data_IF_200580978977
#
_entry.id   IF_200580978977
#
_cell.length_a   1.000
_cell.length_b   1.000
_cell.length_c   1.000
_cell.angle_alpha   90.00
_cell.angle_beta   90.00
_cell.angle_gamma   90.00
#
_symmetry.space_group_name_H-M   'P 1'
#
loop_
_entity.id
_entity.type
_entity.pdbx_description
1 polymer ?
#
# COMPACT_ATOMS: atom_id res chain seq x y z
N UNK A 1 -6.23 -5.26 10.51
CA UNK A 1 -5.79 -4.51 11.44
C UNK A 1 -6.82 -3.31 11.39
N UNK A 2 -7.49 -2.47 10.72
CA UNK A 2 -8.49 -1.70 10.47
C UNK A 2 -9.76 -2.11 10.26
N UNK A 3 -10.26 -3.14 10.02
CA UNK A 3 -11.43 -4.30 10.37
C UNK A 3 -11.52 -4.06 12.05
N UNK A 4 -10.42 -4.69 12.33
CA UNK A 4 -10.75 -5.16 14.14
C UNK A 4 -10.80 -4.05 14.93
N UNK A 5 -10.20 -3.05 14.34
CA UNK A 5 -10.50 -1.50 15.21
C UNK A 5 -11.66 -0.63 14.98
N UNK A 6 -12.16 -1.09 13.63
CA UNK A 6 -13.68 -0.64 13.93
C UNK A 6 -14.68 -1.37 14.23
N UNK A 7 -14.49 -2.94 14.90
CA UNK A 7 -15.69 -3.50 15.14
C UNK A 7 -15.98 -2.97 16.47
N UNK A 8 -14.83 -3.15 17.42
CA UNK A 8 -14.63 -2.04 19.02
C UNK A 8 -13.81 -0.52 19.45
N UNK A 9 -14.92 0.57 18.70
CA UNK A 9 -14.22 1.19 18.93
C UNK A 9 -13.97 2.36 19.91
N UNK A 10 -12.96 3.17 19.99
CA UNK A 10 -12.69 3.48 21.40
C UNK A 10 -12.16 2.57 22.31
N UNK A 11 -12.11 1.33 21.78
CA UNK A 11 -11.47 0.10 22.87
C UNK A 11 -9.46 0.29 22.56
N UNK A 12 -9.07 -0.69 23.79
CA UNK A 12 -7.23 -0.73 23.51
C UNK A 12 -6.43 -1.49 22.33
N UNK A 13 -7.22 -2.01 21.53
CA UNK A 13 -7.22 -2.52 20.13
C UNK A 13 -7.47 -1.74 19.03
N UNK A 14 -8.56 -0.64 19.12
CA UNK A 14 -8.82 0.41 18.33
C UNK A 14 -7.42 1.54 18.26
N UNK A 15 -7.21 1.94 19.82
CA UNK A 15 -5.94 3.06 19.97
C UNK A 15 -4.74 2.69 19.55
N UNK A 16 -4.21 1.12 19.85
CA UNK A 16 -3.28 0.45 19.31
C UNK A 16 -2.84 0.73 17.79
N UNK A 17 -3.93 -0.04 16.88
CA UNK A 17 -3.52 0.00 15.80
C UNK A 17 -3.94 1.07 15.32
N UNK A 18 -4.89 2.24 15.56
CA UNK A 18 -4.65 3.57 15.24
C UNK A 18 -3.28 4.30 15.65
N UNK A 19 -2.54 4.03 16.39
CA UNK A 19 -1.20 4.87 17.11
C UNK A 19 -0.04 4.05 15.58
N UNK A 20 -0.13 3.03 15.86
CA UNK A 20 0.57 2.19 14.87
C UNK A 20 0.54 2.52 13.05
N UNK A 21 -0.66 2.63 12.68
CA UNK A 21 -1.00 3.52 11.48
C UNK A 21 -0.71 5.13 11.39
N UNK A 22 -0.80 5.45 12.51
CA UNK A 22 -0.52 7.03 13.00
C UNK A 22 1.10 6.95 12.54
N UNK A 23 1.92 6.39 13.29
CA UNK A 23 3.52 6.02 13.22
C UNK A 23 3.54 5.78 11.98
N UNK A 24 2.68 4.53 11.15
CA UNK A 24 3.60 4.20 10.12
C UNK A 24 3.01 5.53 8.69
N UNK A 25 1.99 6.22 9.22
CA UNK A 25 1.90 7.08 7.81
C UNK A 25 3.09 8.71 8.16
N UNK A 26 3.86 8.69 9.36
CA UNK A 26 4.32 9.64 9.73
C UNK A 26 5.91 9.49 9.58
N UNK A 27 6.14 8.36 9.41
CA UNK A 27 7.29 7.90 9.03
C UNK A 27 7.61 8.21 7.31
N UNK A 28 8.66 8.36 6.99
CA UNK A 28 9.66 8.78 5.73
C UNK A 28 9.81 7.39 5.31
N UNK A 29 9.49 6.99 4.25
CA UNK A 29 9.65 5.39 3.81
C UNK A 29 11.13 5.00 3.43
N UNK A 30 11.69 6.05 3.13
CA UNK A 30 13.62 6.46 2.84
C UNK A 30 13.90 6.49 4.09
N UNK A 31 13.36 6.98 5.19
CA UNK A 31 14.12 6.92 6.86
C UNK A 31 13.72 5.62 7.40
N UNK A 32 12.79 5.25 7.12
CA UNK A 32 12.14 3.52 7.40
C UNK A 32 13.41 2.72 6.91
N UNK A 33 13.59 2.81 5.49
CA UNK A 33 14.50 2.00 4.75
C UNK A 33 16.20 2.10 5.15
N UNK A 34 16.26 3.02 5.63
CA UNK A 34 17.87 3.70 6.30
C UNK A 34 17.95 2.66 7.90
N UNK A 35 16.70 2.71 8.29
CA UNK A 35 17.12 2.27 9.51
C UNK A 35 16.51 0.57 9.57
N UNK A 36 15.86 0.20 8.29
CA UNK A 36 16.05 -1.29 8.16
C UNK A 36 17.16 -2.19 8.11
N UNK A 37 17.90 -1.04 7.18
CA UNK A 37 19.29 -1.51 6.48
C UNK A 37 20.66 -1.92 7.94
N UNK A 38 20.41 -0.35 8.18
CA UNK A 38 21.05 -0.31 9.79
C UNK A 38 21.24 -1.58 10.65
N UNK A 39 20.23 -1.68 11.40
CA UNK A 39 19.78 -2.65 12.50
C UNK A 39 19.52 -4.46 12.04
N UNK A 40 18.55 -4.32 10.65
CA UNK A 40 18.49 -5.46 10.33
C UNK A 40 19.63 -6.50 9.25
N UNK A 41 20.28 -5.40 8.33
CA UNK A 41 21.25 -6.07 7.44
C UNK A 41 22.79 -5.81 8.05
N UNK A 42 23.25 -4.22 8.73
CA UNK A 42 24.78 -4.46 8.94
C UNK A 42 24.46 -4.79 10.57
N UNK A 43 23.45 -4.54 11.47
CA UNK A 43 23.81 -4.95 13.03
C UNK A 43 23.70 -6.56 13.28
N UNK A 44 22.26 -6.69 12.66
CA UNK A 44 21.57 -8.09 13.17
C UNK A 44 22.70 -9.19 11.82
N UNK A 45 22.69 -8.96 10.95
CA UNK A 45 23.02 -9.26 9.27
C UNK A 45 22.10 -10.58 8.88
N UNK A 46 21.17 -10.55 9.16
CA UNK A 46 19.74 -11.47 8.96
C UNK A 46 19.23 -11.18 7.15
N UNK A 47 19.81 -9.89 6.63
CA UNK A 47 18.81 -10.09 5.47
C UNK A 47 20.33 -8.91 4.55
N UNK A 48 20.24 -9.13 3.11
CA UNK A 48 21.19 -8.15 2.59
C UNK A 48 21.20 -6.94 2.61
N UNK A 49 21.83 -5.79 2.27
CA UNK A 49 21.83 -4.84 2.30
C UNK A 49 21.26 -3.53 1.42
N UNK A 50 21.59 -4.28 -0.05
CA UNK A 50 21.63 -4.00 -0.82
C UNK A 50 21.93 -4.82 -2.35
N UNK A 51 21.33 -4.53 -3.71
CA UNK A 51 22.11 -5.04 -4.32
C UNK A 51 20.22 -6.11 -4.69
N UNK A 52 19.89 -6.71 -6.32
CA UNK A 52 19.18 -7.51 -6.25
C UNK A 52 19.62 -8.70 -6.96
N UNK A 53 18.62 -9.65 -6.54
CA UNK A 53 19.27 -10.82 -7.60
C UNK A 53 18.09 -11.38 -8.52
N UNK A 54 18.11 -11.68 -9.62
CA UNK A 54 17.87 -12.41 -10.70
C UNK A 54 16.96 -13.84 -9.57
N UNK A 55 15.59 -13.94 -10.08
CA UNK A 55 14.62 -14.67 -9.49
C UNK A 55 14.64 -16.03 -10.34
N UNK A 56 15.41 -16.38 -11.34
CA UNK A 56 16.20 -17.47 -12.52
C UNK A 56 16.89 -18.26 -11.80
N UNK A 57 18.32 -17.07 -11.03
CA UNK A 57 19.07 -18.22 -10.69
C UNK A 57 18.78 -18.39 -9.55
N UNK A 58 18.22 -18.05 -8.49
CA UNK A 58 18.17 -17.97 -7.01
C UNK A 58 17.05 -17.33 -6.58
N UNK A 59 15.91 -17.79 -6.41
CA UNK A 59 14.43 -17.26 -6.26
C UNK A 59 14.52 -16.70 -4.69
N UNK A 60 15.16 -17.77 -3.67
CA UNK A 60 15.19 -17.33 -2.32
C UNK A 60 16.04 -16.48 -1.79
N UNK A 61 17.20 -16.58 -3.12
CA UNK A 61 18.14 -14.10 -2.58
C UNK A 61 17.58 -13.87 -2.86
N UNK A 62 16.64 -13.65 -4.35
CA UNK A 62 15.54 -12.85 -4.91
C UNK A 62 14.82 -11.95 -4.09
N UNK A 63 14.02 -13.36 -3.24
CA UNK A 63 13.40 -13.18 -1.71
C UNK A 63 13.98 -12.04 -0.82
N UNK A 64 15.32 -12.68 -0.08
CA UNK A 64 16.07 -12.19 0.65
C UNK A 64 16.39 -10.66 0.31
N UNK A 65 17.10 -10.50 -1.23
CA UNK A 65 17.06 -8.83 -1.12
C UNK A 65 15.72 -7.87 -1.55
N UNK A 66 14.85 -8.65 -1.78
CA UNK A 66 13.47 -8.11 -1.63
C UNK A 66 12.27 -7.48 -0.63
N UNK A 67 13.03 -8.25 0.64
CA UNK A 67 12.27 -8.08 1.73
C UNK A 67 12.33 -6.89 2.48
N UNK A 68 13.61 -6.02 2.81
CA UNK A 68 13.50 -4.89 3.79
C UNK A 68 13.03 -3.71 2.23
N UNK A 69 13.41 -3.65 0.96
CA UNK A 69 12.42 -2.49 0.03
C UNK A 69 11.59 -2.91 0.28
N UNK A 70 10.48 -4.12 0.02
CA UNK A 70 9.22 -4.07 -0.26
C UNK A 70 8.74 -4.13 1.48
N UNK A 71 9.30 -3.95 2.61
CA UNK A 71 8.77 -3.62 3.58
C UNK A 71 9.09 -2.15 3.74
N UNK A 72 9.83 -1.43 3.49
CA UNK A 72 9.82 -0.13 3.29
C UNK A 72 8.75 0.49 2.63
N UNK A 73 8.69 0.32 1.18
CA UNK A 73 7.65 0.60 0.55
C UNK A 73 5.96 0.23 1.50
N UNK A 74 5.85 -1.23 1.36
CA UNK A 74 4.51 -1.26 1.84
C UNK A 74 3.76 -0.80 3.20
N UNK A 75 5.09 -0.15 4.27
CA UNK A 75 4.65 -0.07 5.41
C UNK A 75 3.63 1.09 5.97
N UNK A 76 3.86 2.33 4.79
CA UNK A 76 3.14 3.57 4.71
C UNK A 76 2.01 3.26 4.35
N UNK A 77 1.74 2.25 3.16
CA UNK A 77 0.55 1.65 2.40
C UNK A 77 -0.12 1.05 3.15
N UNK A 78 0.42 -0.01 3.95
CA UNK A 78 -0.91 -0.58 5.17
C UNK A 78 -0.95 0.25 6.13
N UNK A 79 -0.25 0.87 6.49
CA UNK A 79 -0.90 2.33 7.50
C UNK A 79 -1.81 3.07 7.14
N UNK A 80 -1.83 3.93 5.80
CA UNK A 80 -3.02 4.28 5.03
C UNK A 80 -4.22 3.49 4.78
N UNK A 81 -4.11 2.43 4.59
CA UNK A 81 -5.64 1.37 3.87
C UNK A 81 -5.95 1.43 5.28
N UNK A 82 -4.86 0.84 6.50
CA UNK A 82 -5.66 0.55 8.10
C UNK A 82 -6.23 1.72 8.32
N UNK A 83 -6.49 3.02 8.30
CA UNK A 83 -6.51 3.96 8.96
C UNK A 83 -7.79 4.19 8.30
N UNK A 84 -7.68 4.64 6.86
CA UNK A 84 -9.10 4.50 5.59
C UNK A 84 -10.26 3.41 6.13
N UNK A 85 -9.66 2.61 5.76
CA UNK A 85 -10.46 1.22 6.40
C UNK A 85 -11.55 1.54 7.42
N UNK A 86 -10.52 1.97 8.58
CA UNK A 86 -11.01 1.87 9.86
C UNK A 86 -12.41 2.76 9.83
N UNK A 87 -12.02 4.42 9.42
CA UNK A 87 -12.81 5.33 9.44
C UNK A 87 -14.04 5.48 8.28
N UNK A 88 -13.97 4.64 7.23
CA UNK A 88 -15.09 4.41 6.10
C UNK A 88 -15.84 2.92 6.84
N UNK A 89 -15.02 2.50 7.88
CA UNK A 89 -15.78 1.11 8.41
C UNK A 89 -17.05 2.01 9.65
N UNK A 90 -16.48 2.68 10.03
CA UNK A 90 -16.91 3.36 11.33
C UNK A 90 -18.23 4.35 11.04
N UNK A 91 -18.33 5.22 9.62
CA UNK A 91 -19.34 5.98 9.01
C UNK A 91 -20.08 5.02 8.68
N UNK A 92 -20.07 3.60 7.82
CA UNK A 92 -20.70 3.10 7.72
C UNK A 92 -21.62 2.22 8.76
N UNK A 93 -21.15 1.59 10.03
CA UNK A 93 -21.94 0.92 10.69
C UNK A 93 -22.61 2.29 11.89
N UNK A 94 -22.51 3.07 11.67
CA UNK A 94 -22.93 3.94 12.65
C UNK A 94 -24.15 4.85 11.98
N UNK A 95 -24.57 3.97 9.98
CA UNK A 95 -25.79 4.50 9.50
C UNK A 95 -26.70 3.72 10.07
N UNK A 96 -28.10 4.95 9.82
CA UNK A 96 -29.13 4.36 10.15
C UNK A 96 -29.25 3.12 9.18
N UNK A 97 -29.25 2.97 8.11
CA UNK A 97 -29.07 1.68 7.06
C UNK A 97 -28.61 0.30 8.25
N UNK A 98 -27.35 0.42 9.03
CA UNK A 98 -27.16 -0.58 9.64
C UNK A 98 -28.19 -0.88 10.68
N UNK A 99 -28.60 0.52 11.93
CA UNK A 99 -29.86 0.53 12.53
C UNK A 99 -30.63 -0.40 12.02
N UNK A 100 -31.27 -0.51 10.99
CA UNK A 100 -32.16 -0.87 10.44
C UNK A 100 -31.57 -2.21 10.55
N UNK A 101 -30.62 -2.67 9.74
CA UNK A 101 -30.42 -3.90 9.97
C UNK A 101 -30.34 -4.96 10.93
N UNK A 102 -30.13 -4.18 12.16
CA UNK A 102 -29.86 -4.82 13.46
C UNK A 102 -31.66 -4.80 13.73
N UNK A 103 -32.47 -4.04 13.16
CA UNK A 103 -33.13 -3.90 14.14
C UNK A 103 -34.66 -5.34 13.17
N UNK A 104 -34.13 -5.73 12.00
CA UNK A 104 -34.00 -7.20 11.11
C UNK A 104 -33.60 -8.19 11.99
N UNK A 105 -32.53 -8.28 13.20
CA UNK A 105 -32.24 -9.39 13.71
C UNK A 105 -31.06 -9.99 13.15
N UNK A 106 -30.45 -9.17 12.23
CA UNK A 106 -28.87 -9.53 11.54
C UNK A 106 -27.61 -9.78 12.62
N UNK A 107 -26.99 -10.08 12.80
CA UNK A 107 -25.67 -10.53 13.51
C UNK A 107 -24.69 -9.49 13.12
N UNK A 108 -23.99 -8.39 13.83
CA UNK A 108 -22.99 -7.92 14.05
C UNK A 108 -22.01 -8.51 12.69
N UNK A 109 -21.51 -9.80 12.64
CA UNK A 109 -20.53 -10.49 11.78
C UNK A 109 -21.41 -10.21 10.20
N UNK A 110 -22.82 -10.47 10.48
CA UNK A 110 -23.21 -10.63 8.92
C UNK A 110 -23.26 -9.13 8.50
N UNK A 111 -23.60 -8.15 8.72
CA UNK A 111 -23.84 -6.90 9.01
C UNK A 111 -22.45 -6.36 8.92
N UNK A 112 -21.14 -6.78 9.29
CA UNK A 112 -19.59 -6.53 8.87
C UNK A 112 -19.51 -6.60 7.67
N UNK A 113 -19.47 -8.26 7.15
CA UNK A 113 -18.82 -8.81 6.26
C UNK A 113 -19.74 -9.05 4.60
N UNK A 114 -21.26 -8.61 4.97
CA UNK A 114 -22.02 -8.92 3.70
C UNK A 114 -22.67 -7.49 3.49
N UNK A 115 -22.58 -6.48 4.53
CA UNK A 115 -23.12 -4.71 3.72
C UNK A 115 -22.25 -3.94 4.55
N UNK A 116 -21.11 -4.17 5.13
CA UNK A 116 -20.06 -3.06 5.58
C UNK A 116 -18.92 -3.14 4.69
N UNK A 117 -18.57 -4.07 4.20
CA UNK A 117 -17.09 -4.00 3.84
C UNK A 117 -17.43 -4.03 2.31
N UNK A 118 -18.85 -4.30 1.79
CA UNK A 118 -19.31 -4.23 0.24
C UNK A 118 -19.36 -2.81 0.24
N UNK A 119 -20.23 -1.99 0.87
CA UNK A 119 -20.18 -0.62 0.87
C UNK A 119 -19.05 0.27 0.83
N UNK A 120 -17.80 -0.30 1.56
CA UNK A 120 -16.75 0.24 2.10
C UNK A 120 -15.73 -0.05 0.45
N UNK A 121 -15.96 -0.84 -0.08
CA UNK A 121 -14.74 -1.40 -1.20
C UNK A 121 -14.53 -0.66 -2.40
N UNK A 122 -15.76 0.04 -3.05
CA UNK A 122 -15.48 1.06 -3.88
C UNK A 122 -14.01 2.11 -3.43
N UNK A 123 -14.30 3.13 -2.35
CA UNK A 123 -14.03 3.61 -1.43
C UNK A 123 -12.33 3.33 -1.43
N UNK A 124 -12.32 1.73 -1.19
CA UNK A 124 -10.95 0.90 -0.72
C UNK A 124 -9.95 0.70 -2.32
N UNK A 125 -10.89 0.56 -3.51
CA UNK A 125 -10.02 -0.03 -4.39
C UNK A 125 -9.47 1.35 -5.16
N UNK A 126 -10.68 2.59 -4.98
CA UNK A 126 -9.95 3.73 -5.66
C UNK A 126 -8.31 4.38 -4.22
N UNK A 127 -8.30 3.49 -2.99
CA UNK A 127 -7.28 4.52 -2.06
C UNK A 127 -6.14 3.46 -2.32
N UNK A 128 -6.57 2.59 -2.84
CA UNK A 128 -5.42 1.30 -3.36
C UNK A 128 -4.79 1.70 -4.08
N UNK A 129 -5.76 2.26 -5.58
CA UNK A 129 -5.33 2.81 -6.71
C UNK A 129 -4.39 4.21 -6.65
N UNK A 130 -4.79 4.94 -5.55
CA UNK A 130 -3.67 5.90 -5.05
C UNK A 130 -2.34 6.01 -4.49
N UNK A 131 -3.15 4.51 -4.08
CA UNK A 131 -1.59 4.16 -2.93
C UNK A 131 -0.41 3.66 -3.87
N UNK A 132 -0.34 3.10 -5.03
CA UNK A 132 -0.41 2.09 -6.23
C UNK A 132 0.51 3.35 -6.77
N UNK A 133 -0.03 4.47 -7.13
CA UNK A 133 0.78 5.43 -8.07
C UNK A 133 1.97 5.99 -6.92
N UNK A 134 1.32 6.04 -5.71
CA UNK A 134 2.29 6.82 -4.59
C UNK A 134 3.70 5.54 -4.52
N UNK A 135 3.59 4.63 -4.52
CA UNK A 135 4.30 3.98 -4.18
C UNK A 135 5.17 3.38 -5.74
N UNK A 136 4.51 3.53 -6.44
CA UNK A 136 5.60 3.61 -7.77
C UNK A 136 6.68 5.02 -7.72
N UNK A 137 6.40 6.23 -7.65
CA UNK A 137 6.76 7.27 -7.39
C UNK A 137 8.18 6.98 -6.45
N UNK A 138 7.70 6.56 -4.85
CA UNK A 138 8.60 6.33 -3.94
C UNK A 138 9.73 5.01 -4.23
N UNK A 139 9.50 4.01 -5.33
CA UNK A 139 10.43 3.05 -5.84
C UNK A 139 11.69 3.87 -5.97
N UNK A 140 11.77 5.03 -6.23
CA UNK A 140 12.71 6.07 -7.23
C UNK A 140 14.37 5.74 -5.76
N UNK A 141 13.70 6.32 -4.38
CA UNK A 141 14.56 7.02 -3.75
C UNK A 141 14.63 5.32 -2.82
N UNK A 142 13.76 3.97 -2.60
CA UNK A 142 14.21 2.81 -2.52
C UNK A 142 15.25 2.13 -2.70
N UNK A 143 15.21 2.39 -4.31
CA UNK A 143 16.22 2.16 -5.23
C UNK A 143 17.33 2.38 -4.90
N UNK A 144 17.38 3.70 -5.00
CA UNK A 144 18.46 4.32 -4.26
C UNK A 144 19.70 3.58 -3.13
N UNK A 145 18.65 4.05 -2.15
CA UNK A 145 18.98 3.07 -0.94
C UNK A 145 19.51 2.13 -0.91
N UNK A 146 18.31 0.81 -1.27
CA UNK A 146 19.13 -0.41 -1.64
C UNK A 146 19.92 -0.93 -2.90
N UNK A 147 20.48 0.11 -3.63
CA UNK A 147 21.20 0.27 -4.81
C UNK A 147 20.37 -0.94 -5.76
N UNK A 148 19.64 -1.18 -5.82
CA UNK A 148 18.56 -1.68 -6.95
C UNK A 148 18.79 -1.16 -8.35
N UNK A 149 19.22 -1.81 -9.31
CA UNK A 149 19.23 -1.39 -10.72
C UNK A 149 17.82 -1.85 -11.27
N UNK A 150 17.05 -0.39 -11.25
CA UNK A 150 15.40 -0.26 -11.36
C UNK A 150 15.30 1.04 -12.22
N UNK A 151 14.16 1.10 -12.67
CA UNK A 151 13.42 2.41 -13.61
C UNK A 151 13.71 3.83 -13.00
N UNK A 152 13.63 3.69 -11.45
CA UNK A 152 14.08 4.82 -10.39
C UNK A 152 15.32 5.29 -10.58
N UNK A 153 16.38 3.94 -10.42
CA UNK A 153 17.79 4.34 -10.35
C UNK A 153 18.16 4.93 -12.17
N UNK A 154 17.18 4.33 -13.20
CA UNK A 154 17.90 4.78 -14.59
C UNK A 154 17.32 6.02 -14.68
N UNK A 155 16.36 6.64 -14.20
CA UNK A 155 15.70 7.85 -14.46
C UNK A 155 16.67 8.99 -13.59
N UNK A 156 17.25 8.35 -12.45
CA UNK A 156 18.39 9.79 -11.69
C UNK A 156 19.99 9.85 -12.59
N UNK A 157 19.95 8.22 -13.14
CA UNK A 157 21.33 8.12 -14.08
C UNK A 157 20.87 9.19 -15.35
N UNK A 158 19.85 8.95 -16.12
CA UNK A 158 19.94 9.58 -17.26
C UNK A 158 20.20 10.82 -16.99
N UNK A 159 19.09 11.09 -16.03
CA UNK A 159 19.25 12.75 -15.62
C UNK A 159 20.41 13.85 -15.56
N UNK A 160 21.39 12.50 -14.45
CA UNK A 160 22.39 13.15 -14.52
C UNK A 160 23.64 13.35 -15.71
N UNK A 161 23.28 12.13 -16.50
CA UNK A 161 24.46 12.14 -17.88
C UNK A 161 23.62 12.93 -18.80
N UNK A 162 22.69 13.85 -18.67
CA UNK A 162 21.72 14.28 -19.22
C UNK A 162 21.93 13.84 -20.69
N UNK A 163 20.46 12.12 -20.77
CA UNK A 163 20.24 11.81 -21.72
C UNK A 163 18.87 11.57 -21.48
N UNK A 164 18.54 12.35 -22.06
CA UNK A 164 16.62 12.72 -22.53
C UNK A 164 16.23 11.57 -22.77
N UNK A 165 16.77 11.07 -23.97
CA UNK A 165 15.88 9.44 -24.48
C UNK A 165 15.69 8.33 -23.60
N UNK A 166 16.89 8.40 -22.70
CA UNK A 166 16.65 7.31 -21.64
C UNK A 166 15.74 7.92 -20.65
N UNK A 167 15.63 9.12 -19.95
CA UNK A 167 14.59 9.89 -19.29
C UNK A 167 13.10 9.75 -19.71
N UNK A 168 13.01 9.98 -20.94
CA UNK A 168 11.70 9.94 -21.77
C UNK A 168 11.26 8.50 -21.66
N UNK A 169 12.29 7.73 -22.15
CA UNK A 169 11.43 6.46 -22.31
C UNK A 169 11.10 6.00 -20.96
N UNK A 170 11.88 5.65 -20.08
CA UNK A 170 11.66 5.14 -18.47
C UNK A 170 10.33 6.03 -18.14
N UNK A 171 10.38 7.50 -18.31
CA UNK A 171 9.04 8.06 -17.62
C UNK A 171 7.94 7.69 -18.49
N UNK A 172 8.15 7.19 -19.85
CA UNK A 172 6.50 7.16 -21.10
C UNK A 172 6.27 5.34 -20.06
N UNK A 173 7.41 4.87 -20.21
CA UNK A 173 7.13 3.40 -19.46
C UNK A 173 6.47 3.03 -18.45
N UNK A 174 6.79 4.11 -17.23
CA UNK A 174 5.97 4.59 -15.96
C UNK A 174 4.74 4.70 -15.45
N UNK A 175 4.18 5.56 -16.94
CA UNK A 175 2.82 6.56 -17.13
C UNK A 175 2.16 5.33 -17.38
N UNK A 176 2.59 4.19 -18.20
CA UNK A 176 1.73 2.97 -19.38
C UNK A 176 1.49 2.12 -18.10
N UNK A 177 2.51 1.67 -17.20
CA UNK A 177 2.41 0.94 -15.65
C UNK A 177 1.01 1.95 -14.89
N UNK A 178 1.25 3.15 -14.76
CA UNK A 178 0.05 3.95 -14.18
C UNK A 178 -1.54 3.48 -14.45
N UNK A 179 -1.31 4.30 -16.28
CA UNK A 179 -2.77 3.56 -16.85
C UNK A 179 -3.10 2.63 -16.67
N UNK A 180 -2.50 1.55 -16.91
CA UNK A 180 -2.90 0.00 -16.61
C UNK A 180 -3.39 -0.07 -15.16
N UNK A 181 -3.02 0.41 -14.15
CA UNK A 181 -3.09 0.06 -12.76
C UNK A 181 -4.55 0.52 -12.83
N UNK A 182 -5.01 1.80 -13.00
CA UNK A 182 -5.76 2.39 -12.67
C UNK A 182 -6.92 2.03 -13.37
N UNK A 183 -6.32 1.77 -15.15
CA UNK A 183 -7.33 0.79 -15.74
C UNK A 183 -8.18 -0.30 -14.75
N UNK A 184 -7.36 -0.94 -14.40
CA UNK A 184 -7.65 -2.18 -13.58
C UNK A 184 -8.40 -1.73 -12.44
N UNK A 185 -8.13 -0.77 -11.72
CA UNK A 185 -8.62 -0.65 -10.48
C UNK A 185 -10.17 -0.02 -10.41
N UNK A 186 -10.63 0.76 -12.26
CA UNK A 186 -11.83 1.06 -12.25
C UNK A 186 -12.25 -0.19 -12.58
N UNK A 187 -12.16 -1.16 -13.62
CA UNK A 187 -12.56 -2.31 -13.85
C UNK A 187 -13.05 -3.21 -13.05
N UNK A 188 -12.44 -3.18 -11.29
CA UNK A 188 -12.18 -4.00 -10.17
C UNK A 188 -13.51 -2.95 -9.31
N UNK A 189 -13.65 -1.35 -9.49
CA UNK A 189 -15.10 -0.85 -9.38
C UNK A 189 -15.75 -1.12 -9.67
N UNK A 190 -16.02 -0.90 -11.02
CA UNK A 190 -16.94 -1.10 -11.93
C UNK A 190 -17.68 -2.54 -11.53
N UNK A 191 -16.85 -3.60 -11.18
CA UNK A 191 -17.36 -5.38 -11.16
C UNK A 191 -17.92 -5.07 -9.67
N UNK A 192 -17.68 -4.29 -8.83
CA UNK A 192 -18.13 -4.49 -7.41
C UNK A 192 -19.28 -3.85 -7.15
N UNK A 193 -19.42 -2.85 -7.63
CA UNK A 193 -20.65 -1.88 -7.62
C UNK A 193 -21.38 -1.22 -9.21
N UNK A 194 -22.28 -1.99 -9.55
CA UNK A 194 -22.61 -1.57 -10.51
C UNK A 194 -23.29 -0.52 -11.21
N UNK A 195 -23.84 0.27 -10.29
CA UNK A 195 -24.41 1.50 -9.95
C UNK A 195 -23.36 3.09 -10.43
N UNK A 196 -22.10 2.44 -11.10
CA UNK A 196 -21.39 3.70 -10.93
C UNK A 196 -21.83 3.81 -12.77
N UNK A 197 -22.69 3.36 -13.35
CA UNK A 197 -22.79 2.75 -14.71
C UNK A 197 -24.11 4.18 -15.39
N UNK A 198 -24.07 5.03 -14.21
CA UNK A 198 -25.24 6.25 -14.61
C UNK A 198 -24.99 7.40 -14.00
#
# INVERSE_FOLDING_TARGET
MGVIAAIKPNGWVDKTVSMIASLGVAIPGFWLAMILVAEISLKLNWLPATGAKSFSVSPWEAIRHALLPGIAIAAYGMAEVARQLRGSLLEVLSSQYVRTLHAKGLSMTRILWQHGLKNVSVNLFTIISLLVNRMLAATVVIEAVFAIPGMGSLIVRGAIQRDFPIVQGVVFAMVIVVIAVNLIADLLCAAVDPRIEQ
#
